data_IF_980920297171
#
_entry.id   IF_980920297171
#
_cell.length_a   1.000
_cell.length_b   1.000
_cell.length_c   1.000
_cell.angle_alpha   90.00
_cell.angle_beta   90.00
_cell.angle_gamma   90.00
#
_symmetry.space_group_name_H-M   'P 1'
#
loop_
_entity.id
_entity.type
_entity.pdbx_description
1 polymer ?
#
# COMPACT_ATOMS: atom_id res chain seq x y z
N UNK A 1 3.60 4.07 -11.12
CA UNK A 1 2.51 4.59 -11.98
C UNK A 1 1.30 3.36 -11.80
N UNK A 2 0.16 3.66 -10.59
CA UNK A 2 -0.80 2.69 -10.51
C UNK A 2 -1.39 2.66 -11.51
N UNK A 3 -2.45 1.49 -11.37
CA UNK A 3 -3.04 1.01 -12.59
C UNK A 3 -4.15 2.05 -12.80
N UNK A 4 -4.73 2.80 -11.73
CA UNK A 4 -5.69 3.59 -11.58
C UNK A 4 -5.22 4.95 -12.09
N UNK A 5 -3.90 5.91 -11.97
CA UNK A 5 -3.46 6.69 -13.07
C UNK A 5 -3.31 6.29 -14.40
N UNK A 6 -2.73 5.05 -14.48
CA UNK A 6 -2.79 4.36 -16.46
C UNK A 6 -4.69 4.72 -17.03
N UNK A 7 -5.24 4.03 -16.38
CA UNK A 7 -6.92 4.56 -16.83
C UNK A 7 -7.30 6.06 -17.01
N UNK A 8 -6.73 6.54 -16.07
CA UNK A 8 -7.44 8.09 -16.24
C UNK A 8 -6.33 8.91 -17.31
N UNK A 9 -5.22 8.68 -17.10
CA UNK A 9 -4.46 9.26 -17.96
C UNK A 9 -4.72 8.98 -19.57
N UNK A 10 -5.55 7.67 -19.81
CA UNK A 10 -6.39 7.33 -21.36
C UNK A 10 -7.29 7.87 -21.56
N UNK A 11 -7.69 8.19 -20.60
CA UNK A 11 -9.23 8.97 -20.29
C UNK A 11 -9.37 10.94 -20.20
N UNK A 12 -8.19 11.40 -20.01
CA UNK A 12 -8.50 12.60 -20.05
C UNK A 12 -8.34 13.34 -21.43
N UNK A 13 -9.70 13.66 -21.27
CA UNK A 13 -10.66 14.82 -22.09
C UNK A 13 -10.22 15.96 -22.51
N UNK A 14 -9.69 17.11 -22.94
CA UNK A 14 -9.44 18.33 -23.36
C UNK A 14 -10.61 19.02 -22.73
N UNK A 15 -10.69 19.90 -21.60
CA UNK A 15 -11.67 20.77 -21.23
C UNK A 15 -13.02 21.44 -22.22
N UNK A 16 -12.16 21.59 -23.61
CA UNK A 16 -12.82 22.04 -24.48
C UNK A 16 -14.17 21.28 -25.19
N UNK A 17 -13.76 19.47 -25.17
CA UNK A 17 -14.59 18.61 -25.45
C UNK A 17 -15.79 18.50 -24.89
N UNK A 18 -16.05 19.24 -23.75
CA UNK A 18 -17.44 19.09 -22.85
C UNK A 18 -18.42 18.49 -23.56
N UNK A 19 -19.41 17.57 -23.56
CA UNK A 19 -20.88 17.91 -24.26
C UNK A 19 -22.04 18.77 -23.46
N UNK A 20 -22.49 19.48 -24.04
CA UNK A 20 -23.78 19.85 -23.47
C UNK A 20 -24.63 18.87 -21.83
N UNK A 21 -25.00 19.62 -20.91
CA UNK A 21 -25.72 19.13 -19.97
C UNK A 21 -26.30 17.98 -20.17
N UNK A 22 -25.60 16.78 -20.24
CA UNK A 22 -26.47 15.60 -20.36
C UNK A 22 -25.69 14.56 -19.12
N UNK A 23 -26.67 13.45 -18.60
CA UNK A 23 -26.72 12.74 -17.94
C UNK A 23 -25.37 11.71 -18.10
N UNK A 24 -24.42 11.40 -17.76
CA UNK A 24 -23.83 10.93 -17.97
C UNK A 24 -23.93 9.43 -17.07
N UNK A 25 -23.22 8.39 -17.59
CA UNK A 25 -23.71 7.25 -16.56
C UNK A 25 -22.51 6.32 -16.76
N UNK A 26 -22.24 5.57 -15.21
CA UNK A 26 -21.58 4.42 -14.85
C UNK A 26 -22.31 3.14 -14.34
N UNK A 27 -22.16 2.21 -15.54
CA UNK A 27 -22.52 1.15 -15.29
C UNK A 27 -21.74 -0.13 -14.74
N UNK A 28 -22.48 -1.20 -13.61
CA UNK A 28 -21.23 -1.61 -12.47
C UNK A 28 -21.97 -3.04 -13.11
N UNK A 29 -21.28 -4.05 -13.79
CA UNK A 29 -21.82 -4.93 -14.08
C UNK A 29 -21.22 -6.10 -13.15
N UNK A 30 -21.43 -7.10 -12.83
CA UNK A 30 -20.77 -7.92 -11.95
C UNK A 30 -21.13 -9.49 -11.87
N UNK A 31 -20.89 -10.84 -11.85
CA UNK A 31 -21.58 -12.16 -11.52
C UNK A 31 -21.89 -11.80 -9.41
N UNK A 32 -22.86 -11.96 -9.36
CA UNK A 32 -23.27 -12.19 -8.14
C UNK A 32 -23.63 -13.01 -7.39
N UNK A 33 -24.37 -13.91 -8.12
CA UNK A 33 -24.09 -15.35 -7.60
C UNK A 33 -24.75 -15.88 -6.37
N UNK A 34 -25.39 -15.12 -5.49
CA UNK A 34 -25.87 -15.29 -4.37
C UNK A 34 -27.53 -15.06 -4.17
N UNK A 35 -28.19 -15.60 -3.31
CA UNK A 35 -29.34 -15.50 -2.79
C UNK A 35 -29.73 -14.41 -2.11
N UNK A 36 -28.76 -14.17 -0.84
CA UNK A 36 -28.71 -13.19 -0.50
C UNK A 36 -28.29 -11.90 -0.63
N UNK A 37 -28.81 -10.94 -0.78
CA UNK A 37 -28.73 -9.51 -1.02
C UNK A 37 -28.55 -8.72 -0.17
N UNK A 38 -27.85 -8.75 1.12
CA UNK A 38 -27.33 -8.23 2.07
C UNK A 38 -25.72 -7.43 1.14
N UNK A 39 -25.01 -8.13 0.84
CA UNK A 39 -23.51 -7.91 0.36
C UNK A 39 -24.12 -7.07 -1.01
N UNK A 40 -24.80 -6.85 -1.95
CA UNK A 40 -25.35 -6.06 -2.58
C UNK A 40 -25.79 -4.95 -2.29
N UNK A 41 -26.72 -4.40 -1.00
CA UNK A 41 -26.96 -3.64 -0.67
C UNK A 41 -25.78 -2.86 0.46
N UNK A 42 -25.15 -3.27 1.03
CA UNK A 42 -24.01 -2.86 1.43
C UNK A 42 -23.02 -2.03 0.52
N UNK A 43 -23.00 -2.91 -0.59
CA UNK A 43 -22.06 -2.08 -1.79
C UNK A 43 -22.75 -0.93 -2.40
N UNK A 44 -23.87 -0.38 -2.65
CA UNK A 44 -24.81 0.04 -3.02
C UNK A 44 -24.49 1.12 -2.01
N UNK A 45 -25.36 0.89 -1.11
CA UNK A 45 -25.09 2.15 0.83
C UNK A 45 -23.70 2.75 0.33
N UNK A 46 -22.05 2.01 0.20
CA UNK A 46 -21.04 2.79 -0.21
C UNK A 46 -20.76 3.27 -0.87
N UNK A 47 -21.27 2.83 -2.15
CA UNK A 47 -21.39 3.51 -3.35
C UNK A 47 -21.65 5.22 -3.19
N UNK A 48 -23.15 5.15 -2.85
CA UNK A 48 -24.38 5.83 -2.82
C UNK A 48 -23.63 7.18 -1.76
N UNK A 49 -22.44 6.52 -0.36
CA UNK A 49 -21.91 8.04 0.10
C UNK A 49 -20.94 8.36 -0.04
N UNK A 50 -20.15 7.75 -1.05
CA UNK A 50 -18.97 8.06 -1.23
C UNK A 50 -19.60 9.32 -2.85
N UNK A 51 -20.31 8.49 -3.54
CA UNK A 51 -20.58 9.52 -4.40
C UNK A 51 -21.48 10.68 -3.73
N UNK A 52 -22.20 11.32 -3.04
CA UNK A 52 -22.96 11.70 -1.96
C UNK A 52 -21.74 12.91 -1.74
N UNK A 53 -20.46 11.69 -1.15
CA UNK A 53 -19.73 13.02 -0.58
C UNK A 53 -18.58 13.78 -1.16
N UNK A 54 -18.62 13.32 -2.52
CA UNK A 54 -17.65 13.85 -3.25
C UNK A 54 -18.78 14.87 -4.45
N UNK A 55 -19.96 14.81 -4.61
CA UNK A 55 -20.74 16.08 -4.69
C UNK A 55 -20.79 15.74 -6.79
N UNK A 56 -20.54 13.94 -6.90
CA UNK A 56 -20.22 14.30 -8.39
C UNK A 56 -21.68 13.20 -9.09
N UNK A 57 -22.57 13.02 -8.18
CA UNK A 57 -23.54 12.64 -8.69
C UNK A 57 -24.98 11.67 -7.80
N UNK A 58 -25.38 10.65 -8.66
CA UNK A 58 -26.16 9.79 -7.58
C UNK A 58 -25.91 8.34 -7.91
N UNK A 59 -25.92 7.40 -7.06
CA UNK A 59 -26.29 5.83 -7.80
C UNK A 59 -28.03 5.53 -7.22
N UNK A 60 -28.22 5.42 -8.70
CA UNK A 60 -30.11 5.37 -8.95
C UNK A 60 -30.72 3.75 -8.09
N UNK A 61 -29.56 2.84 -8.62
CA UNK A 61 -29.90 1.65 -7.58
C UNK A 61 -29.45 0.35 -8.52
N UNK A 62 -29.91 -0.62 -8.52
CA UNK A 62 -29.48 -1.96 -8.70
C UNK A 62 -30.49 -3.07 -9.57
N UNK A 63 -29.87 -3.73 -10.58
CA UNK A 63 -30.98 -4.88 -11.19
C UNK A 63 -29.73 -6.28 -10.78
N UNK A 64 -30.81 -7.37 -10.58
CA UNK A 64 -30.78 -8.46 -9.93
C UNK A 64 -31.00 -9.38 -11.52
N UNK A 65 -30.54 -10.18 -11.96
CA UNK A 65 -31.13 -10.83 -13.19
C UNK A 65 -32.04 -12.31 -12.34
N UNK A 66 -32.93 -12.80 -12.76
CA UNK A 66 -33.70 -14.01 -11.97
C UNK A 66 -33.05 -15.18 -12.02
N UNK A 67 -32.76 -15.18 -10.79
CA UNK A 67 -32.53 -16.52 -10.05
C UNK A 67 -31.37 -15.88 -8.96
N UNK A 68 -30.33 -14.77 -9.42
CA UNK A 68 -29.67 -13.95 -8.56
C UNK A 68 -27.84 -14.18 -9.24
N UNK A 69 -28.37 -13.80 -10.41
CA UNK A 69 -26.82 -14.38 -11.38
C UNK A 69 -26.03 -13.19 -11.66
N UNK A 70 -26.51 -12.30 -12.78
CA UNK A 70 -25.64 -11.15 -12.70
C UNK A 70 -26.72 -10.33 -12.08
N UNK A 71 -25.58 -9.52 -11.44
CA UNK A 71 -26.37 -7.64 -10.82
C UNK A 71 -25.31 -6.65 -11.68
N UNK A 72 -26.26 -5.70 -11.99
CA UNK A 72 -25.89 -4.08 -12.62
C UNK A 72 -26.17 -3.30 -11.58
N UNK A 73 -25.39 -2.24 -10.99
CA UNK A 73 -25.30 -1.04 -10.26
C UNK A 73 -25.48 0.06 -11.46
N UNK A 74 -26.51 0.98 -11.40
CA UNK A 74 -26.58 2.44 -12.30
C UNK A 74 -26.50 3.76 -11.08
N UNK A 75 -25.20 4.16 -11.70
CA UNK A 75 -24.94 5.70 -11.20
C UNK A 75 -24.93 7.01 -12.15
N UNK A 76 -25.42 7.67 -11.81
CA UNK A 76 -25.41 8.72 -13.09
C UNK A 76 -24.54 10.35 -12.69
N UNK A 77 -24.37 11.05 -13.17
CA UNK A 77 -23.70 12.32 -12.97
C UNK A 77 -23.08 13.44 -14.56
N UNK A 78 -22.49 14.24 -13.58
CA UNK A 78 -22.24 15.36 -15.19
C UNK A 78 -20.82 14.94 -15.68
N UNK A 79 -20.36 14.26 -14.93
CA UNK A 79 -18.71 13.58 -15.42
C UNK A 79 -18.71 12.43 -14.94
N UNK A 80 -18.65 11.54 -16.18
CA UNK A 80 -18.43 9.77 -15.66
C UNK A 80 -17.34 9.55 -15.26
N UNK A 81 -15.92 10.62 -15.71
CA UNK A 81 -14.65 10.09 -14.97
C UNK A 81 -14.74 10.35 -13.72
N UNK A 82 -15.45 11.63 -12.71
CA UNK A 82 -15.89 12.33 -11.67
C UNK A 82 -16.08 10.73 -10.88
N UNK A 83 -16.97 9.99 -11.27
CA UNK A 83 -18.10 9.40 -10.72
C UNK A 83 -17.50 8.28 -10.62
N UNK A 84 -16.96 7.36 -12.08
CA UNK A 84 -15.82 6.43 -11.60
C UNK A 84 -14.93 6.75 -10.60
N UNK A 85 -14.19 8.15 -11.05
CA UNK A 85 -13.35 8.10 -9.55
C UNK A 85 -14.06 7.42 -8.10
N UNK A 86 -14.91 8.02 -7.88
CA UNK A 86 -15.49 8.07 -6.35
C UNK A 86 -15.77 6.66 -6.20
N UNK A 87 -16.39 5.61 -6.98
CA UNK A 87 -16.47 4.52 -7.02
C UNK A 87 -15.81 3.47 -7.11
N UNK A 88 -14.93 3.68 -7.76
CA UNK A 88 -13.92 2.70 -8.29
C UNK A 88 -12.65 2.26 -7.28
N UNK A 89 -12.42 2.81 -5.63
CA UNK A 89 -12.11 2.38 -4.70
C UNK A 89 -12.78 1.45 -3.41
N UNK A 90 -14.37 1.76 -3.82
CA UNK A 90 -15.13 0.95 -3.23
C UNK A 90 -15.56 -0.24 -3.96
N UNK A 91 -15.46 -0.53 -5.42
CA UNK A 91 -15.42 -2.02 -6.17
C UNK A 91 -14.07 -2.87 -5.77
N UNK A 92 -12.76 -1.87 -5.60
CA UNK A 92 -11.87 -2.57 -5.03
C UNK A 92 -11.40 -3.20 -3.59
N UNK A 93 -11.89 -2.79 -2.53
CA UNK A 93 -12.27 -3.31 -1.12
C UNK A 93 -13.30 -4.54 -1.21
N UNK A 94 -14.11 -4.46 -2.92
CA UNK A 94 -15.00 -5.52 -2.09
C UNK A 94 -14.69 -7.11 -2.77
N UNK A 95 -14.05 -7.51 -1.91
CA UNK A 95 -13.28 -8.77 -1.54
C UNK A 95 -14.35 -9.89 -2.32
N UNK A 96 -15.01 -9.47 -2.04
CA UNK A 96 -16.26 -11.05 -2.80
C UNK A 96 -16.65 -11.04 -4.32
N UNK A 97 -16.52 -9.76 -4.26
CA UNK A 97 -16.51 -9.84 -5.93
C UNK A 97 -15.33 -10.58 -6.78
N UNK A 98 -15.42 -11.15 -7.74
CA UNK A 98 -14.35 -11.59 -8.60
C UNK A 98 -13.91 -10.87 -9.49
N UNK A 99 -14.85 -10.67 -10.26
CA UNK A 99 -14.49 -9.38 -11.23
C UNK A 99 -15.81 -8.45 -11.90
N UNK A 100 -15.80 -6.78 -11.56
CA UNK A 100 -16.84 -6.17 -12.63
C UNK A 100 -16.60 -5.29 -13.40
N UNK A 101 -17.60 -5.46 -14.76
CA UNK A 101 -17.17 -4.72 -15.59
C UNK A 101 -17.75 -3.49 -15.50
N UNK A 102 -16.85 -2.27 -15.84
CA UNK A 102 -17.49 -0.86 -15.76
C UNK A 102 -17.50 -0.05 -16.88
N UNK A 103 -18.86 0.18 -17.54
CA UNK A 103 -18.72 0.99 -18.46
C UNK A 103 -19.39 2.35 -18.31
N UNK A 104 -18.60 3.06 -18.56
CA UNK A 104 -18.83 4.92 -18.55
C UNK A 104 -19.39 5.52 -19.47
N UNK A 105 -20.31 5.75 -19.66
CA UNK A 105 -20.87 6.50 -20.59
C UNK A 105 -20.96 7.96 -20.75
N UNK A 106 -20.54 8.55 -21.95
CA UNK A 106 -20.15 10.35 -22.00
C UNK A 106 -21.74 10.33 -22.76
N UNK A 107 -22.69 10.49 -21.87
CA UNK A 107 -24.20 10.96 -22.54
C UNK A 107 -25.49 10.23 -22.27
N UNK A 108 -26.23 10.29 -22.66
CA UNK A 108 -27.79 10.03 -22.77
C UNK A 108 -27.75 8.48 -23.30
N UNK A 109 -28.99 7.54 -23.08
CA UNK A 109 -29.10 6.11 -23.60
C UNK A 109 -29.05 6.45 -24.85
N UNK A 110 -28.21 6.58 -25.58
CA UNK A 110 -28.50 6.63 -27.25
C UNK A 110 -27.88 6.22 -28.28
N UNK A 111 -27.75 5.57 -29.35
CA UNK A 111 -27.21 4.93 -30.54
C UNK A 111 -25.91 5.55 -30.64
N UNK A 112 -24.78 5.35 -30.60
CA UNK A 112 -23.47 5.89 -31.01
C UNK A 112 -23.05 7.07 -30.06
N UNK A 113 -23.64 6.85 -28.68
CA UNK A 113 -22.73 7.69 -27.89
C UNK A 113 -21.67 6.93 -27.68
N UNK A 114 -20.82 8.19 -27.23
CA UNK A 114 -19.32 7.11 -26.82
C UNK A 114 -18.96 6.60 -25.38
N UNK A 115 -18.75 5.37 -25.23
CA UNK A 115 -18.26 4.82 -24.25
C UNK A 115 -17.13 4.03 -24.26
N UNK A 116 -16.11 3.97 -22.88
CA UNK A 116 -15.36 3.08 -22.23
C UNK A 116 -15.82 1.82 -21.33
N UNK A 117 -14.86 0.73 -21.91
CA UNK A 117 -15.21 0.17 -20.33
C UNK A 117 -14.05 -0.75 -20.01
N UNK A 118 -13.75 -0.99 -18.23
CA UNK A 118 -13.10 -0.56 -17.39
C UNK A 118 -13.42 -1.76 -17.10
N UNK A 119 -12.10 -2.93 -16.73
CA UNK A 119 -12.75 -4.49 -16.02
C UNK A 119 -11.96 -3.87 -14.54
N UNK A 120 -12.56 -4.47 -13.48
CA UNK A 120 -12.14 -4.09 -12.06
C UNK A 120 -12.02 -5.25 -11.72
N UNK A 121 -10.72 -5.87 -10.61
CA UNK A 121 -10.51 -6.73 -10.02
C UNK A 121 -10.52 -6.69 -8.51
N UNK A 122 -11.11 -7.12 -7.83
CA UNK A 122 -10.94 -6.42 -6.04
C UNK A 122 -9.64 -6.90 -5.84
N UNK A 123 -9.06 -6.14 -4.57
CA UNK A 123 -7.35 -6.74 -4.15
C UNK A 123 -7.86 -7.91 -3.28
N UNK A 124 -7.33 -9.05 -3.81
CA UNK A 124 -7.53 -10.13 -3.22
C UNK A 124 -6.36 -10.67 -2.15
N UNK A 125 -5.77 -10.82 -1.40
CA UNK A 125 -4.65 -11.47 -0.31
C UNK A 125 -5.62 -12.80 0.54
N UNK A 126 -4.55 -13.83 0.07
CA UNK A 126 -3.87 -14.95 0.64
C UNK A 126 -4.63 -14.67 2.33
N UNK A 127 -4.70 -14.02 2.86
CA UNK A 127 -4.55 -13.32 4.56
C UNK A 127 -5.54 -12.60 5.06
N UNK A 128 -6.38 -12.47 5.83
CA UNK A 128 -7.31 -11.53 6.11
C UNK A 128 -6.80 -10.48 6.05
N UNK A 129 -7.27 -9.21 5.73
CA UNK A 129 -6.98 -7.60 5.50
C UNK A 129 -8.05 -6.71 6.37
N UNK A 130 -8.30 -6.04 7.57
CA UNK A 130 -9.08 -5.30 7.98
C UNK A 130 -8.69 -3.62 7.27
N UNK A 131 -10.16 -2.89 6.77
CA UNK A 131 -9.58 -1.55 6.99
C UNK A 131 -10.41 -0.61 7.85
N UNK A 132 -9.65 0.22 8.47
CA UNK A 132 -10.14 1.14 9.12
C UNK A 132 -9.58 2.36 8.89
N UNK A 133 -9.47 3.31 9.79
CA UNK A 133 -8.82 4.83 10.33
C UNK A 133 -7.35 4.20 10.89
N UNK A 134 -6.66 5.31 10.51
CA UNK A 134 -4.99 5.29 11.16
C UNK A 134 -5.18 5.22 12.26
N UNK A 135 -5.92 5.94 13.00
CA UNK A 135 -5.50 5.77 14.51
C UNK A 135 -5.71 4.38 15.32
N UNK A 136 -6.89 4.06 14.47
CA UNK A 136 -7.06 2.71 14.95
C UNK A 136 -6.58 1.92 14.26
N UNK A 137 -5.68 1.91 12.98
CA UNK A 137 -4.93 1.17 12.70
C UNK A 137 -3.48 0.97 13.69
N UNK A 138 -3.03 1.79 14.27
CA UNK A 138 -1.93 1.87 15.06
C UNK A 138 -2.56 0.99 16.57
N UNK A 139 -2.87 1.26 16.86
CA UNK A 139 -3.85 0.75 18.22
C UNK A 139 -4.24 -1.10 17.81
N UNK A 140 -4.82 -1.09 16.52
CA UNK A 140 -5.05 -2.77 16.40
C UNK A 140 -3.32 -3.57 16.49
N UNK A 141 -2.38 -3.01 15.43
CA UNK A 141 -1.53 -2.94 15.53
C UNK A 141 -0.38 -3.54 16.83
N UNK A 142 -0.92 -2.75 17.51
CA UNK A 142 -0.10 -2.53 19.29
C UNK A 142 -0.69 -3.69 19.80
N UNK A 143 -2.22 -3.87 19.66
CA UNK A 143 -3.18 -5.28 20.38
C UNK A 143 -2.47 -6.70 19.79
N UNK A 144 -2.63 -6.20 18.35
CA UNK A 144 -2.49 -7.79 17.67
C UNK A 144 -0.73 -8.32 18.07
N UNK A 145 0.45 -7.04 17.89
CA UNK A 145 1.53 -7.29 18.25
C UNK A 145 1.61 -7.98 19.27
N UNK A 146 0.79 -7.25 20.49
CA UNK A 146 0.83 -7.70 22.10
C UNK A 146 0.24 -9.58 22.49
N UNK A 147 -1.01 -9.54 21.65
CA UNK A 147 -1.47 -11.27 21.50
C UNK A 147 -0.21 -12.43 21.34
N UNK A 148 0.31 -11.61 20.21
CA UNK A 148 0.90 -12.77 19.51
C UNK A 148 0.51 -13.40 17.95
N UNK A 149 1.15 -14.86 17.85
CA UNK A 149 0.13 -15.66 17.31
C UNK A 149 -0.08 -15.36 15.65
N UNK A 150 0.29 -14.19 15.30
CA UNK A 150 0.62 -13.74 13.88
C UNK A 150 1.13 -12.15 13.61
N UNK A 151 1.63 -12.12 12.41
CA UNK A 151 1.93 -10.39 12.27
C UNK A 151 0.97 -9.38 11.85
N UNK A 152 0.56 -8.69 12.56
CA UNK A 152 0.29 -7.22 11.75
C UNK A 152 0.75 -6.24 11.01
N UNK A 153 0.22 -5.91 9.87
CA UNK A 153 1.48 -4.89 9.72
C UNK A 153 0.19 -3.69 8.81
N UNK A 154 0.54 -2.79 8.78
CA UNK A 154 -0.23 -1.64 8.03
C UNK A 154 0.02 -1.47 6.57
N UNK A 155 -0.79 -2.01 5.52
CA UNK A 155 -0.59 -1.84 4.29
C UNK A 155 -0.78 -0.71 3.84
N UNK A 156 -1.04 0.86 4.66
CA UNK A 156 -0.96 1.69 4.03
C UNK A 156 -2.69 1.95 3.20
N UNK A 157 -3.53 3.12 2.44
CA UNK A 157 -4.33 3.31 2.01
C UNK A 157 -4.31 2.05 0.88
N UNK A 158 -5.66 2.84 -0.01
CA UNK A 158 -5.63 1.65 -0.93
C UNK A 158 -4.87 1.81 -2.61
N UNK A 159 -5.03 3.02 -2.56
CA UNK A 159 -3.53 2.72 -3.74
C UNK A 159 -2.35 2.00 -3.20
N UNK A 160 -1.75 2.48 -2.25
CA UNK A 160 -1.01 1.75 -1.34
C UNK A 160 -1.17 -0.27 -1.54
N UNK A 161 -2.17 -0.50 -1.70
CA UNK A 161 -2.46 -1.83 -1.43
C UNK A 161 -2.59 -2.21 -2.79
N UNK A 162 -2.82 -1.08 -3.92
CA UNK A 162 -3.52 -1.32 -5.18
C UNK A 162 -1.75 -1.99 -6.18
N UNK A 163 -0.74 -0.91 -5.23
CA UNK A 163 0.90 -1.27 -6.02
C UNK A 163 1.60 -2.15 -5.40
N UNK A 164 1.12 -2.34 -4.22
CA UNK A 164 1.35 -4.00 -3.24
C UNK A 164 0.84 -5.40 -3.95
N UNK A 165 -0.11 -5.06 -4.86
CA UNK A 165 -0.80 -6.03 -5.40
C UNK A 165 -0.33 -6.36 -6.77
N UNK A 166 0.02 -5.00 -7.96
CA UNK A 166 0.43 -5.32 -8.69
C UNK A 166 1.43 -6.07 -8.97
N UNK A 167 2.52 -6.07 -8.13
CA UNK A 167 4.19 -6.79 -7.54
C UNK A 167 3.70 -8.21 -7.82
N UNK A 168 2.47 -8.64 -7.47
CA UNK A 168 1.97 -10.04 -7.02
C UNK A 168 2.24 -10.83 -8.57
N UNK A 169 3.08 -11.03 -8.89
CA UNK A 169 2.73 -12.28 -10.59
C UNK A 169 2.53 -13.54 -9.91
N UNK A 170 1.56 -14.71 -10.82
CA UNK A 170 1.26 -15.87 -10.52
C UNK A 170 2.84 -16.67 -11.06
N UNK A 171 3.99 -15.99 -11.01
CA UNK A 171 4.93 -17.26 -11.63
C UNK A 171 5.65 -17.32 -10.67
N UNK A 172 5.69 -15.91 -9.62
CA UNK A 172 6.86 -16.34 -8.41
C UNK A 172 6.57 -17.10 -7.50
N UNK A 173 8.33 -17.30 -6.95
CA UNK A 173 8.17 -18.11 -5.60
C UNK A 173 7.18 -17.98 -4.27
N UNK A 174 6.55 -19.30 -4.04
CA UNK A 174 5.79 -19.22 -3.09
C UNK A 174 6.02 -18.86 -1.85
N UNK A 175 5.55 -18.50 -0.63
CA UNK A 175 6.29 -18.05 0.90
C UNK A 175 7.16 -18.68 1.57
N UNK A 176 7.46 -20.50 1.11
CA UNK A 176 8.18 -21.49 1.47
C UNK A 176 9.20 -21.25 1.32
N UNK A 177 8.97 -21.38 -0.33
CA UNK A 177 10.29 -20.89 -1.37
C UNK A 177 11.07 -19.39 -0.94
N UNK A 178 10.35 -18.52 -0.58
CA UNK A 178 10.79 -17.60 -0.23
C UNK A 178 12.12 -17.68 1.14
N UNK A 179 11.03 -18.13 2.02
CA UNK A 179 11.71 -18.44 3.18
C UNK A 179 12.76 -19.16 3.06
N UNK A 180 13.02 -20.27 2.52
CA UNK A 180 14.19 -21.30 2.41
C UNK A 180 15.36 -20.35 1.65
N UNK A 181 15.18 -19.77 0.97
CA UNK A 181 16.17 -18.49 0.19
C UNK A 181 16.70 -17.59 1.31
N UNK A 182 15.92 -17.19 2.03
CA UNK A 182 16.34 -16.46 3.17
C UNK A 182 17.51 -16.92 4.34
N UNK A 183 16.92 -18.30 4.90
CA UNK A 183 17.81 -19.09 5.57
C UNK A 183 19.06 -19.36 4.88
N UNK A 184 19.28 -19.12 3.67
CA UNK A 184 20.66 -19.30 2.89
C UNK A 184 21.12 -17.94 2.90
N UNK A 185 20.66 -17.25 3.06
CA UNK A 185 21.74 -15.90 3.66
C UNK A 185 22.07 -15.17 4.41
N UNK A 186 23.51 -15.52 4.48
CA UNK A 186 24.55 -14.77 5.22
C UNK A 186 24.51 -12.96 5.54
N UNK A 187 23.97 -12.19 6.22
CA UNK A 187 23.62 -10.96 6.60
C UNK A 187 25.11 -10.03 6.51
N UNK A 188 26.34 -11.03 7.05
CA UNK A 188 27.71 -10.32 6.87
C UNK A 188 27.96 -10.11 5.56
N UNK A 189 28.05 -11.61 5.13
CA UNK A 189 28.34 -11.27 3.35
C UNK A 189 27.19 -10.87 2.81
N UNK A 190 25.90 -10.32 2.59
CA UNK A 190 25.10 -9.78 1.80
C UNK A 190 25.40 -8.39 2.12
N UNK A 191 26.04 -7.77 2.96
CA UNK A 191 26.26 -6.11 3.69
C UNK A 191 27.82 -6.08 2.46
N UNK A 192 28.70 -7.14 2.68
CA UNK A 192 29.81 -6.93 2.67
C UNK A 192 30.08 -6.88 0.42
N UNK A 193 29.24 -7.68 0.29
CA UNK A 193 28.85 -7.63 -1.39
C UNK A 193 28.09 -6.52 -2.21
N UNK A 194 27.45 -6.14 -0.97
CA UNK A 194 26.65 -4.55 -1.61
C UNK A 194 27.44 -3.24 -0.90
N UNK A 195 28.28 -3.52 -0.28
CA UNK A 195 29.42 -2.72 0.01
C UNK A 195 29.86 -1.89 -1.04
N UNK A 196 29.95 -0.76 -1.21
CA UNK A 196 30.30 0.44 -2.10
C UNK A 196 31.32 1.24 -1.37
N UNK A 197 32.39 1.31 -0.68
CA UNK A 197 33.38 1.72 -0.36
C UNK A 197 33.56 3.47 -0.83
N UNK A 198 33.40 3.41 -2.21
CA UNK A 198 33.32 4.90 -2.93
C UNK A 198 32.31 5.68 -2.65
N UNK A 199 30.91 5.03 -2.55
CA UNK A 199 30.08 5.86 -2.16
C UNK A 199 29.71 6.04 -1.05
N UNK A 200 30.44 4.63 0.30
CA UNK A 200 30.60 5.41 1.87
C UNK A 200 31.15 7.15 2.12
N UNK A 201 32.42 6.94 1.10
CA UNK A 201 33.02 7.86 1.33
C UNK A 201 32.50 9.16 0.79
N UNK A 202 32.00 9.25 -0.18
CA UNK A 202 30.74 10.47 -0.87
C UNK A 202 30.06 10.89 -0.32
N UNK A 203 29.69 9.89 0.75
CA UNK A 203 28.52 10.34 1.55
C UNK A 203 28.72 10.82 3.43
N UNK A 204 29.92 10.53 3.71
CA UNK A 204 30.66 10.86 4.42
C UNK A 204 31.06 12.65 4.83
N UNK A 205 30.95 13.26 5.69
CA UNK A 205 31.40 14.54 5.82
C UNK A 205 31.94 14.52 7.14
N UNK A 206 32.10 13.44 7.83
CA UNK A 206 32.25 13.23 9.49
C UNK A 206 31.77 14.60 10.10
N UNK A 207 30.96 15.53 9.85
CA UNK A 207 30.50 16.22 10.72
C UNK A 207 29.23 15.79 11.63
N UNK A 208 29.21 15.88 12.38
CA UNK A 208 28.04 15.15 13.53
C UNK A 208 26.88 16.50 13.58
N UNK A 209 25.58 16.15 12.98
CA UNK A 209 24.99 17.47 13.01
C UNK A 209 23.98 18.16 14.23
N UNK A 210 23.59 19.30 14.52
CA UNK A 210 23.60 19.92 15.38
C UNK A 210 22.34 19.50 15.89
N UNK A 211 21.17 19.55 14.80
CA UNK A 211 19.88 18.62 14.98
C UNK A 211 19.43 17.38 14.70
N UNK A 212 19.44 16.67 15.37
CA UNK A 212 18.44 15.24 15.57
C UNK A 212 17.10 15.35 14.74
N UNK A 213 16.82 14.36 13.67
CA UNK A 213 15.54 14.47 12.49
C UNK A 213 15.04 12.84 13.24
N UNK A 214 15.27 12.16 13.98
CA UNK A 214 14.68 10.88 14.49
C UNK A 214 12.62 11.26 14.60
N UNK A 215 12.48 9.99 13.47
CA UNK A 215 11.24 9.73 13.59
C UNK A 215 10.85 8.60 15.40
N UNK A 216 9.34 9.51 15.73
CA UNK A 216 9.27 8.96 16.83
C UNK A 216 7.88 8.50 16.73
N UNK A 217 7.02 8.20 15.84
CA UNK A 217 5.86 7.84 14.98
C UNK A 217 5.68 7.38 13.89
N UNK A 218 4.87 6.18 13.68
CA UNK A 218 4.65 5.79 12.38
C UNK A 218 3.65 6.81 11.40
N UNK A 219 4.16 7.04 10.23
CA UNK A 219 3.58 8.02 9.34
C UNK A 219 2.68 7.38 8.74
N UNK A 220 2.97 6.26 7.85
CA UNK A 220 1.57 6.13 7.01
C UNK A 220 0.45 5.65 7.55
N UNK A 221 -0.29 5.66 8.54
CA UNK A 221 -1.47 6.08 9.18
C UNK A 221 -1.86 7.08 9.04
N UNK A 222 -1.22 8.46 9.04
CA UNK A 222 -1.10 9.74 8.78
C UNK A 222 -1.07 10.32 7.80
N UNK A 223 -1.82 11.51 7.55
CA UNK A 223 -1.26 12.55 6.89
C UNK A 223 -0.38 13.24 7.27
N UNK A 224 0.39 14.37 6.71
CA UNK A 224 1.76 15.16 6.86
C UNK A 224 1.06 16.50 8.21
N UNK A 225 -0.08 16.63 8.38
CA UNK A 225 -0.60 17.18 9.54
C UNK A 225 -0.87 16.97 10.76
N UNK A 226 -0.76 14.95 10.39
CA UNK A 226 -1.07 14.40 11.41
C UNK A 226 -2.29 13.45 11.80
N UNK A 227 -3.47 14.12 11.04
CA UNK A 227 -4.98 13.34 10.66
C UNK A 227 -5.01 12.45 9.86
N UNK A 228 -5.72 11.27 10.59
CA UNK A 228 -5.48 10.41 10.60
C UNK A 228 -6.41 9.49 9.24
N UNK A 229 -5.76 8.77 8.17
CA UNK A 229 -6.03 8.51 7.41
C UNK A 229 -7.37 7.88 7.56
N UNK A 230 -8.50 7.73 6.29
CA UNK A 230 -9.76 7.12 6.69
C UNK A 230 -9.52 5.85 6.59
N UNK A 231 -8.95 5.18 5.74
CA UNK A 231 -8.84 4.06 5.13
C UNK A 231 -7.89 3.25 5.01
N UNK A 232 -7.14 2.87 5.62
CA UNK A 232 -6.17 1.98 6.35
C UNK A 232 -6.03 0.82 6.01
N UNK A 233 -5.70 -0.60 5.48
CA UNK A 233 -5.31 -2.00 5.41
C UNK A 233 -4.52 -2.28 6.35
N UNK A 234 -5.22 -2.86 7.53
CA UNK A 234 -4.40 -4.19 8.16
C UNK A 234 -4.44 -5.69 7.82
N UNK A 235 -3.23 -6.30 7.43
CA UNK A 235 -2.88 -7.40 7.28
C UNK A 235 -2.77 -8.37 8.13
N UNK A 236 -3.51 -9.23 8.40
CA UNK A 236 -3.00 -10.57 9.73
C UNK A 236 -2.56 -11.83 9.25
N UNK A 237 -1.02 -11.38 8.93
CA UNK A 237 -0.21 -12.27 8.61
C UNK A 237 -0.20 -14.02 9.41
N UNK A 238 -0.63 -15.20 8.70
CA UNK A 238 -0.52 -16.30 9.20
C UNK A 238 0.86 -16.73 9.72
N UNK A 239 1.68 -16.09 10.24
CA UNK A 239 3.08 -16.01 10.81
C UNK A 239 3.29 -15.12 12.38
N UNK A 240 3.95 -15.58 13.01
CA UNK A 240 4.44 -15.31 14.45
C UNK A 240 5.65 -14.68 13.97
N UNK A 241 6.66 -14.84 13.15
CA UNK A 241 7.72 -14.37 12.85
C UNK A 241 7.98 -13.18 11.83
N UNK A 242 7.61 -11.91 12.72
CA UNK A 242 7.42 -10.54 11.88
C UNK A 242 8.39 -9.90 10.66
N UNK A 243 9.52 -10.23 10.73
CA UNK A 243 10.36 -10.88 9.78
C UNK A 243 10.37 -11.06 8.39
N UNK A 244 9.39 -12.43 8.62
CA UNK A 244 8.46 -12.80 7.44
C UNK A 244 7.45 -11.90 6.74
N UNK A 245 7.05 -10.95 7.11
CA UNK A 245 5.86 -10.05 6.34
C UNK A 245 6.56 -9.75 4.65
N UNK A 246 7.99 -9.48 4.58
CA UNK A 246 8.13 -9.27 3.06
C UNK A 246 7.63 -10.09 2.34
N UNK A 247 8.22 -12.19 2.44
CA UNK A 247 8.10 -13.18 2.24
C UNK A 247 6.51 -13.36 1.69
N UNK A 248 5.38 -13.14 2.80
CA UNK A 248 4.11 -12.95 2.69
C UNK A 248 3.50 -12.05 1.63
N UNK A 249 3.83 -10.67 1.62
CA UNK A 249 3.83 -9.89 1.00
C UNK A 249 4.56 -9.56 -0.41
N UNK A 250 5.05 -10.15 -0.61
CA UNK A 250 6.10 -10.26 -1.92
C UNK A 250 6.73 -9.45 -1.65
N UNK A 251 7.33 -8.09 -1.34
CA UNK A 251 7.80 -6.71 -0.55
C UNK A 251 9.08 -7.20 -1.22
N UNK A 252 10.00 -6.13 -2.73
CA UNK A 252 10.80 -5.80 -2.82
C UNK A 252 11.11 -6.54 -4.38
N UNK A 253 12.55 -6.33 -4.83
CA UNK A 253 13.00 -6.77 -6.50
C UNK A 253 12.55 -6.23 -7.66
N UNK A 254 12.55 -4.42 -6.79
CA UNK A 254 12.35 -3.53 -7.97
C UNK A 254 13.19 -2.17 -7.52
N UNK A 255 13.68 -1.41 -8.74
CA UNK A 255 14.68 -0.32 -8.60
C UNK A 255 16.00 -0.68 -7.81
N UNK A 256 15.85 -0.30 -6.40
CA UNK A 256 17.27 -0.73 -5.63
C UNK A 256 16.81 -1.47 -4.32
N UNK A 257 15.91 -1.43 -4.08
CA UNK A 257 14.68 -2.48 -3.09
C UNK A 257 15.24 -3.83 -2.91
N UNK A 258 15.61 -4.34 -2.31
CA UNK A 258 16.14 -5.41 -2.02
C UNK A 258 14.98 -6.65 -2.45
N UNK A 259 15.72 -7.90 -2.38
CA UNK A 259 14.24 -9.05 -2.93
C UNK A 259 13.95 -9.29 -1.40
N UNK A 260 12.42 -10.08 -1.64
CA UNK A 260 11.34 -10.13 -0.59
C UNK A 260 12.27 -11.20 0.38
N UNK A 261 13.45 -12.50 0.11
CA UNK A 261 14.06 -13.02 0.81
C UNK A 261 15.23 -12.03 1.32
N UNK A 262 15.89 -11.16 0.65
CA UNK A 262 16.88 -10.60 1.21
C UNK A 262 16.29 -9.13 2.90
N UNK A 263 14.81 -8.94 2.28
CA UNK A 263 14.46 -8.71 3.53
C UNK A 263 14.33 -9.12 4.77
N UNK A 264 13.49 -10.50 4.43
CA UNK A 264 13.56 -11.13 5.39
C UNK A 264 14.39 -11.64 6.42
N UNK A 265 15.68 -11.87 5.91
CA UNK A 265 17.18 -12.23 6.30
C UNK A 265 18.01 -11.05 6.97
N UNK A 266 17.71 -9.75 6.47
CA UNK A 266 17.93 -8.27 6.99
C UNK A 266 16.94 -7.99 8.39
N UNK A 267 15.74 -8.20 8.23
CA UNK A 267 14.85 -7.84 8.97
C UNK A 267 14.62 -9.27 10.25
N UNK A 268 15.43 -10.22 10.38
CA UNK A 268 15.64 -11.47 11.31
C UNK A 268 16.66 -10.18 12.18
N UNK A 269 18.25 -10.00 11.15
CA UNK A 269 19.16 -9.86 12.08
C UNK A 269 18.72 -8.46 12.70
N UNK A 270 17.76 -7.39 12.61
CA UNK A 270 17.78 -6.26 12.78
C UNK A 270 16.58 -6.81 14.32
N UNK A 271 15.85 -7.56 14.12
CA UNK A 271 14.68 -8.05 14.97
C UNK A 271 16.01 -8.53 16.54
N UNK A 272 16.71 -9.11 16.21
CA UNK A 272 17.28 -10.06 17.02
C UNK A 272 18.07 -9.06 17.87
N UNK A 273 19.13 -7.61 16.94
CA UNK A 273 19.98 -6.96 17.22
C UNK A 273 18.86 -5.72 18.13
N UNK A 274 17.73 -5.19 17.29
CA UNK A 274 17.39 -3.91 17.87
C UNK A 274 16.11 -4.34 18.19
N UNK A 275 15.34 -5.41 18.40
CA UNK A 275 14.34 -5.80 18.13
C UNK A 275 12.78 -4.58 17.80
N UNK A 276 13.72 -4.40 16.23
CA UNK A 276 12.61 -4.01 15.15
C UNK A 276 12.02 -4.39 14.91
N UNK A 277 10.69 -4.24 14.68
CA UNK A 277 9.54 -4.82 14.36
C UNK A 277 9.06 -4.61 13.54
N UNK A 278 8.56 -5.26 11.85
CA UNK A 278 7.84 -4.26 11.03
C UNK A 278 6.55 -3.75 11.22
N UNK A 279 6.20 -2.56 10.73
CA UNK A 279 4.88 -2.15 11.38
C UNK A 279 4.21 -1.63 9.93
N UNK A 280 4.58 -1.44 9.28
CA UNK A 280 4.15 -0.66 7.97
C UNK A 280 4.69 -1.36 6.68
N UNK A 281 4.01 -1.50 5.53
CA UNK A 281 5.02 -2.20 4.40
C UNK A 281 3.54 -1.51 3.53
N UNK A 282 3.97 -0.41 2.27
CA UNK A 282 3.25 -0.22 1.50
C UNK A 282 3.67 -0.30 0.28
N UNK A 283 3.41 0.75 -1.12
CA UNK A 283 4.20 -0.15 -2.17
C UNK A 283 5.27 0.66 -2.10
N UNK A 284 5.77 1.63 -1.47
CA UNK A 284 7.26 2.11 -1.80
C UNK A 284 7.88 2.42 -0.29
N UNK A 285 7.19 2.32 0.69
CA UNK A 285 7.56 2.51 2.36
C UNK A 285 7.42 1.24 3.08
N UNK A 286 8.28 1.26 3.86
CA UNK A 286 8.42 0.21 5.08
C UNK A 286 8.76 1.02 6.30
N UNK A 287 8.01 0.97 7.61
CA UNK A 287 7.74 1.43 8.68
C UNK A 287 8.12 0.46 9.67
N UNK A 288 9.36 0.60 10.86
CA UNK A 288 9.69 -0.35 12.30
C UNK A 288 9.11 0.26 13.45
N UNK A 289 8.87 -0.69 14.60
CA UNK A 289 8.94 0.18 15.51
C UNK A 289 10.13 -0.50 16.07
N UNK A 290 11.08 -0.12 17.23
CA UNK A 290 11.97 -0.34 17.48
C UNK A 290 12.14 -0.52 18.80
N UNK A 291 12.59 -1.21 19.79
CA UNK A 291 12.61 -1.53 21.02
C UNK A 291 14.34 -1.55 21.56
N UNK A 292 14.89 -1.38 21.15
CA UNK A 292 16.54 -1.46 21.50
C UNK A 292 17.20 0.07 20.12
N UNK A 293 16.97 1.02 19.67
CA UNK A 293 17.75 2.11 19.22
C UNK A 293 19.05 2.10 19.73
N UNK A 294 20.03 2.32 18.44
CA UNK A 294 21.22 2.38 18.43
C UNK A 294 21.67 3.29 19.62
N UNK A 295 21.65 3.60 21.04
CA UNK A 295 22.25 4.64 22.19
C UNK A 295 24.00 5.68 22.21
N UNK A 296 24.20 5.28 21.14
CA UNK A 296 25.75 5.91 20.70
C UNK A 296 26.03 6.60 19.57
N UNK A 297 26.78 7.29 19.17
CA UNK A 297 27.10 8.08 18.16
C UNK A 297 27.55 7.13 16.79
N UNK A 298 28.56 5.89 17.26
CA UNK A 298 29.27 5.01 16.79
C UNK A 298 28.45 3.66 16.26
N UNK A 299 27.48 3.51 17.58
CA UNK A 299 26.58 2.36 16.99
C UNK A 299 25.50 2.85 16.14
N UNK A 300 24.84 4.32 16.09
CA UNK A 300 24.26 4.81 15.30
C UNK A 300 25.27 4.96 13.40
N UNK A 301 26.25 5.42 13.35
CA UNK A 301 27.00 5.69 12.76
C UNK A 301 27.02 4.13 11.86
N UNK A 302 27.54 3.19 12.65
CA UNK A 302 27.42 1.94 11.99
C UNK A 302 25.97 0.98 11.72
N UNK A 303 24.94 1.55 12.46
CA UNK A 303 23.50 1.26 11.97
C UNK A 303 23.01 2.18 10.24
N UNK A 304 23.73 3.61 10.23
CA UNK A 304 23.56 4.46 9.30
C UNK A 304 24.30 3.60 7.44
N UNK A 305 25.31 2.92 8.19
CA UNK A 305 26.19 2.72 6.75
C UNK A 305 25.30 1.36 6.47
N UNK A 306 25.14 0.36 7.29
CA UNK A 306 24.05 -0.72 7.12
C UNK A 306 22.61 -0.45 6.57
N UNK A 307 22.10 0.83 7.06
CA UNK A 307 20.54 1.21 6.19
C UNK A 307 20.67 1.94 4.95
N UNK A 308 22.34 2.49 4.80
CA UNK A 308 22.24 3.36 3.38
C UNK A 308 22.78 2.01 2.16
N UNK A 309 23.68 0.88 2.47
CA UNK A 309 23.77 -0.31 2.08
C UNK A 309 22.39 -1.09 1.04
N UNK A 310 21.07 -1.08 2.13
CA UNK A 310 19.84 -1.79 1.84
C UNK A 310 18.59 -0.35 1.37
N UNK A 311 19.26 0.30 1.54
CA UNK A 311 18.08 1.55 0.89
C UNK A 311 18.76 3.25 0.95
N UNK A 312 19.77 2.95 -0.42
CA UNK A 312 20.45 4.40 -0.24
C UNK A 312 19.59 5.73 -0.38
N UNK A 313 18.49 5.77 -0.82
CA UNK A 313 17.51 7.20 -1.10
C UNK A 313 17.64 7.84 0.62
N UNK A 314 17.51 6.86 1.30
CA UNK A 314 17.76 7.47 2.88
C UNK A 314 18.41 8.64 2.90
N UNK A 315 20.01 8.36 2.09
CA UNK A 315 20.94 9.49 2.08
C UNK A 315 20.55 10.48 0.95
N UNK A 316 20.77 9.83 -0.09
CA UNK A 316 20.57 10.87 -1.47
C UNK A 316 19.57 11.62 -1.01
N UNK A 317 18.18 11.32 -0.75
CA UNK A 317 17.37 11.92 -1.11
C UNK A 317 16.60 12.50 0.05
N UNK A 318 17.17 11.86 1.35
CA UNK A 318 16.56 11.99 2.46
C UNK A 318 17.71 12.88 3.40
N UNK A 319 18.20 12.36 4.14
CA UNK A 319 19.46 13.11 5.43
C UNK A 319 20.52 13.69 4.71
N UNK A 320 20.92 12.92 3.67
CA UNK A 320 22.00 14.02 2.67
C UNK A 320 23.18 13.03 3.23
N UNK A 321 23.64 13.13 4.55
CA UNK A 321 25.43 12.61 4.84
C UNK A 321 24.81 11.01 5.61
N UNK A 322 25.85 10.22 6.00
CA UNK A 322 25.60 8.97 7.05
C UNK A 322 25.34 10.19 8.34
N UNK A 323 26.23 10.88 8.59
CA UNK A 323 26.17 11.27 9.96
C UNK A 323 25.24 11.72 10.20
N UNK A 324 24.21 12.94 9.18
CA UNK A 324 22.67 12.69 9.60
C UNK A 324 21.60 11.66 9.44
N UNK A 325 21.84 10.72 8.71
CA UNK A 325 21.09 9.66 9.09
C UNK A 325 21.26 8.48 10.25
N UNK A 326 22.80 9.04 11.00
CA UNK A 326 22.88 8.16 12.02
C UNK A 326 22.53 9.09 13.22
N UNK A 327 22.41 10.16 13.06
CA UNK A 327 21.87 11.27 14.42
C UNK A 327 20.43 11.11 14.33
N UNK A 328 19.46 10.78 12.90
CA UNK A 328 18.00 10.56 12.88
C UNK A 328 18.06 9.16 13.50
N UNK A 329 18.65 8.14 13.57
CA UNK A 329 18.57 6.94 14.14
C UNK A 329 18.50 6.63 15.62
N UNK A 330 20.19 7.82 16.22
CA UNK A 330 20.18 7.50 17.84
C UNK A 330 18.66 7.62 18.39
N UNK A 331 18.51 7.02 19.58
CA UNK A 331 17.88 6.91 20.60
C UNK A 331 15.95 6.62 19.67
N UNK A 332 16.00 6.61 17.98
CA UNK A 332 14.63 6.75 17.55
C UNK A 332 13.94 5.59 17.81
N UNK A 333 12.74 5.41 18.01
CA UNK A 333 11.92 4.24 18.22
C UNK A 333 11.37 3.76 17.13
N UNK A 334 11.63 4.71 16.18
CA UNK A 334 10.80 4.11 14.66
C UNK A 334 11.66 4.17 13.42
N UNK A 335 12.18 3.36 12.76
CA UNK A 335 13.00 3.72 11.12
C UNK A 335 11.60 3.48 10.01
N UNK A 336 11.86 4.32 9.09
CA UNK A 336 11.51 4.46 8.27
C UNK A 336 12.28 4.54 6.64
N UNK A 337 12.05 3.86 5.31
CA UNK A 337 12.68 3.18 4.36
C UNK A 337 11.79 3.75 3.45
N UNK A 338 12.58 4.38 2.51
CA UNK A 338 11.41 4.47 1.33
C UNK A 338 11.96 4.30 -0.09
N UNK A 339 11.52 3.84 -1.71
CA UNK A 339 12.30 3.68 -2.26
C UNK A 339 11.30 4.30 -3.49
N UNK A 340 11.67 5.26 -4.53
CA UNK A 340 11.41 5.44 -5.79
C UNK A 340 11.95 5.22 -6.94
#
# INVERSE_FOLDING_TARGET
MSLFKKIFDRFSTSPDDAPPASEHAVLIRFHYGRADLSGLYALEDEMTRVVADAGVGEVDGHEVAVGGGDATIYAYGQDANALFRSIHPVLLDTTWLDEARVTLRYGPPEDGIAASEVTIRPLKFPFPVETMPGDRAVERWQVLRAEGGCTPVILGDLEDREQLREGWDIAEPDVDELLARAEAIDVDTWLREHDNAERLVEFSDGVWPAANQAVSTLRVPFSEDGTPRPGIGMAILPTSRHWEAAAWLRFGGWNACPAPEDHVALWRSWAERHGAQVACITGSVVEFVVDRPPATADEALALAREHFLYCDDLVIQGYGTLEGLAAALLDAPVWSFWWD
#
